data_IF_502261751944
#
_entry.id   IF_502261751944
#
_cell.length_a   1.000
_cell.length_b   1.000
_cell.length_c   1.000
_cell.angle_alpha   90.00
_cell.angle_beta   90.00
_cell.angle_gamma   90.00
#
_symmetry.space_group_name_H-M   'P 1'
#
loop_
_entity.id
_entity.type
_entity.pdbx_description
1 polymer ?
#
# COMPACT_ATOMS: atom_id res chain seq x y z
N UNK A 1 -37.23 -26.02 34.62
CA UNK A 1 -35.86 -25.54 34.56
C UNK A 1 -35.86 -24.19 33.81
N UNK A 2 -35.67 -23.38 35.19
CA UNK A 2 -35.48 -21.77 34.55
C UNK A 2 -34.43 -21.65 34.01
N UNK A 3 -34.26 -20.82 32.51
CA UNK A 3 -33.07 -20.78 31.69
C UNK A 3 -32.76 -19.97 32.55
N UNK A 4 -31.72 -19.48 32.56
CA UNK A 4 -30.87 -18.48 33.59
C UNK A 4 -31.04 -17.09 32.76
N UNK A 5 -31.64 -15.97 33.04
CA UNK A 5 -32.27 -15.10 31.83
C UNK A 5 -30.07 -14.16 31.94
N UNK A 6 -29.55 -14.28 33.20
CA UNK A 6 -28.29 -14.17 32.35
C UNK A 6 -27.51 -14.78 31.22
N UNK A 7 -27.85 -15.93 30.68
CA UNK A 7 -26.95 -16.84 29.85
C UNK A 7 -27.38 -15.68 28.30
N UNK A 8 -28.94 -15.42 28.57
CA UNK A 8 -29.56 -15.10 27.20
C UNK A 8 -28.89 -13.15 27.11
N UNK A 9 -28.81 -12.81 28.07
CA UNK A 9 -28.30 -11.20 28.18
C UNK A 9 -27.04 -11.48 27.05
N UNK A 10 -25.88 -12.61 27.54
CA UNK A 10 -24.80 -12.85 27.47
C UNK A 10 -24.61 -13.20 25.77
N UNK A 11 -25.59 -13.85 25.39
CA UNK A 11 -25.32 -14.32 24.20
C UNK A 11 -25.81 -12.91 23.41
N UNK A 12 -26.67 -12.36 23.79
CA UNK A 12 -27.28 -11.03 23.20
C UNK A 12 -26.48 -9.63 22.43
N UNK A 13 -25.63 -10.08 23.71
CA UNK A 13 -24.26 -9.17 24.05
C UNK A 13 -23.40 -9.61 22.92
N UNK A 14 -23.25 -11.14 23.13
CA UNK A 14 -22.04 -11.35 21.59
C UNK A 14 -22.69 -11.50 20.24
N UNK A 15 -24.18 -11.80 20.37
CA UNK A 15 -24.90 -11.45 18.91
C UNK A 15 -24.44 -10.16 18.56
N UNK A 16 -24.47 -9.26 19.77
CA UNK A 16 -24.10 -7.62 19.01
C UNK A 16 -22.94 -7.39 18.20
N UNK A 17 -21.69 -7.62 19.58
CA UNK A 17 -19.91 -7.50 19.24
C UNK A 17 -20.66 -8.50 18.04
N UNK A 18 -20.84 -9.39 17.24
CA UNK A 18 -20.91 -10.15 15.96
C UNK A 18 -21.30 -9.09 14.88
N UNK A 19 -22.43 -8.49 15.40
CA UNK A 19 -22.95 -7.74 14.20
C UNK A 19 -22.42 -6.06 14.23
N UNK A 20 -21.69 -5.65 15.14
CA UNK A 20 -20.79 -4.66 14.82
C UNK A 20 -19.61 -5.10 14.22
N UNK A 21 -19.33 -5.64 14.46
CA UNK A 21 -18.07 -6.51 13.70
C UNK A 21 -18.46 -6.48 12.18
N UNK A 22 -19.46 -7.23 11.82
CA UNK A 22 -19.97 -6.77 10.95
C UNK A 22 -19.89 -6.29 9.98
N UNK A 23 -20.64 -4.86 10.55
CA UNK A 23 -21.39 -3.66 10.34
C UNK A 23 -19.73 -2.82 9.97
N UNK A 24 -18.90 -3.07 10.87
CA UNK A 24 -17.76 -2.54 10.51
C UNK A 24 -16.54 -2.48 9.32
N UNK A 25 -16.61 -4.62 9.22
CA UNK A 25 -15.80 -4.88 8.23
C UNK A 25 -16.51 -4.14 6.74
N UNK A 26 -17.94 -4.38 6.94
CA UNK A 26 -18.51 -4.19 5.38
C UNK A 26 -18.24 -2.54 5.48
N UNK A 27 -18.52 -1.29 6.40
CA UNK A 27 -18.12 -0.37 6.25
C UNK A 27 -16.40 -0.34 5.82
N UNK A 28 -15.37 -0.65 6.15
CA UNK A 28 -14.33 -0.85 5.79
C UNK A 28 -14.19 -0.99 3.94
N UNK A 29 -14.85 -2.10 3.79
CA UNK A 29 -15.03 -2.60 2.46
C UNK A 29 -15.43 -1.51 1.30
N UNK A 30 -16.90 -0.79 1.97
CA UNK A 30 -17.36 0.40 1.03
C UNK A 30 -16.62 1.63 1.21
N UNK A 31 -16.11 2.09 2.01
CA UNK A 31 -15.60 3.78 2.60
C UNK A 31 -14.10 3.74 2.45
N UNK A 32 -13.41 2.49 2.73
CA UNK A 32 -12.00 2.89 2.54
C UNK A 32 -11.64 3.09 1.22
N UNK A 33 -10.44 3.77 1.25
CA UNK A 33 -10.32 4.61 -0.56
C UNK A 33 -9.42 2.92 -0.89
N UNK A 34 -10.44 2.06 -2.22
CA UNK A 34 -9.35 1.46 -2.88
C UNK A 34 -8.83 2.19 -4.03
N UNK A 35 -7.09 1.86 -3.22
CA UNK A 35 -6.46 2.14 -4.49
C UNK A 35 -6.35 1.58 -5.52
N UNK A 36 -6.12 2.16 -6.78
CA UNK A 36 -6.22 1.40 -8.19
C UNK A 36 -4.69 1.70 -8.90
N UNK A 37 -4.07 0.98 -9.42
CA UNK A 37 -2.79 0.76 -10.46
C UNK A 37 -2.00 1.80 -9.74
N UNK A 38 -1.58 2.33 -8.63
CA UNK A 38 -0.74 3.23 -8.47
C UNK A 38 0.35 3.31 -9.25
N UNK A 39 1.25 2.13 -9.47
CA UNK A 39 2.26 2.49 -10.38
C UNK A 39 1.99 2.95 -11.70
N UNK A 40 0.80 2.86 -12.48
CA UNK A 40 0.58 3.16 -13.75
C UNK A 40 0.50 5.19 -13.36
N UNK A 41 -0.33 5.72 -12.70
CA UNK A 41 -0.62 6.92 -12.27
C UNK A 41 0.81 7.38 -11.74
N UNK A 42 1.37 6.60 -11.06
CA UNK A 42 3.06 6.86 -10.67
C UNK A 42 3.63 7.51 -11.88
N UNK A 43 3.83 6.13 -12.51
CA UNK A 43 4.60 6.58 -13.92
C UNK A 43 4.42 7.54 -15.04
N UNK A 44 3.48 8.02 -14.94
CA UNK A 44 2.57 8.69 -16.01
C UNK A 44 2.90 10.77 -14.84
N UNK A 45 2.69 10.55 -13.80
CA UNK A 45 3.33 11.88 -12.73
C UNK A 45 4.66 11.79 -13.19
N UNK A 46 5.32 10.99 -13.14
CA UNK A 46 6.84 11.42 -13.54
C UNK A 46 7.23 11.76 -15.27
N UNK A 47 6.21 10.99 -15.83
CA UNK A 47 6.46 11.23 -17.14
C UNK A 47 6.28 13.00 -17.67
N UNK A 48 4.92 13.63 -16.85
CA UNK A 48 4.66 15.05 -16.98
C UNK A 48 5.84 15.94 -16.08
N UNK A 49 6.41 15.44 -14.70
CA UNK A 49 7.01 15.95 -14.27
C UNK A 49 8.78 16.36 -14.82
N UNK A 50 8.88 15.18 -15.31
CA UNK A 50 9.96 15.12 -16.11
C UNK A 50 10.36 15.76 -17.73
N UNK A 51 9.04 16.80 -17.86
CA UNK A 51 9.25 17.48 -19.36
C UNK A 51 10.20 18.53 -18.93
N UNK A 52 11.29 18.97 -18.32
CA UNK A 52 12.25 20.35 -18.12
C UNK A 52 13.36 19.58 -18.82
N UNK A 53 14.62 20.11 -18.98
CA UNK A 53 15.93 19.78 -19.35
C UNK A 53 16.92 19.43 -18.44
N UNK A 54 16.43 19.36 -17.32
CA UNK A 54 17.63 18.02 -16.27
C UNK A 54 17.34 16.83 -15.77
N UNK A 55 18.58 15.96 -15.75
CA UNK A 55 18.27 14.81 -15.46
C UNK A 55 17.51 14.03 -14.60
N UNK A 56 17.49 12.86 -14.78
CA UNK A 56 16.63 12.23 -14.11
C UNK A 56 16.95 11.48 -12.34
N UNK A 57 16.78 11.89 -11.53
CA UNK A 57 16.91 11.36 -10.28
C UNK A 57 15.69 10.52 -9.46
N UNK A 58 16.28 9.67 -8.68
CA UNK A 58 15.72 8.70 -8.40
C UNK A 58 16.46 7.97 -6.97
N UNK A 59 15.45 7.25 -6.06
CA UNK A 59 15.67 6.21 -4.73
C UNK A 59 15.04 5.34 -5.10
N UNK A 60 15.94 4.41 -5.04
CA UNK A 60 15.40 2.78 -4.78
C UNK A 60 15.92 2.65 -3.38
N UNK A 61 14.28 1.48 -3.11
CA UNK A 61 14.29 1.22 -1.99
C UNK A 61 13.79 -0.23 -1.70
N UNK A 62 13.78 -1.06 -1.07
CA UNK A 62 13.42 -2.34 -0.91
C UNK A 62 13.32 -2.78 0.56
N UNK A 63 12.38 -3.86 0.49
CA UNK A 63 12.78 -4.91 1.61
C UNK A 63 12.24 -3.76 3.02
N UNK A 64 10.85 -3.07 2.91
CA UNK A 64 10.49 -2.72 4.06
C UNK A 64 10.33 -3.34 4.98
N UNK A 65 9.05 -4.37 4.52
CA UNK A 65 8.73 -5.57 5.23
C UNK A 65 8.11 -5.20 6.80
N UNK A 66 9.21 -5.47 7.51
CA UNK A 66 8.44 -5.37 8.86
C UNK A 66 9.00 -4.09 9.64
N UNK A 67 9.95 -2.93 9.10
CA UNK A 67 10.49 -1.73 9.06
C UNK A 67 9.43 -0.70 8.91
N UNK A 68 7.98 -0.77 8.64
CA UNK A 68 7.26 0.23 8.02
C UNK A 68 7.35 1.87 9.26
N UNK A 69 7.66 1.50 10.17
CA UNK A 69 8.00 2.76 10.88
C UNK A 69 9.25 3.20 10.71
N UNK A 70 10.08 2.26 10.26
CA UNK A 70 11.31 3.29 10.27
C UNK A 70 11.29 4.21 8.84
N UNK A 71 10.96 3.16 8.00
CA UNK A 71 10.68 4.04 6.51
C UNK A 71 9.68 5.32 6.77
N UNK A 72 8.79 4.95 7.62
CA UNK A 72 8.05 6.61 8.23
C UNK A 72 8.21 7.35 8.32
N UNK A 73 9.06 7.37 9.60
CA UNK A 73 9.78 8.15 10.30
C UNK A 73 11.17 8.55 9.93
N UNK A 74 11.78 7.90 9.18
CA UNK A 74 13.58 8.32 9.19
C UNK A 74 13.43 8.41 7.74
N UNK A 75 13.26 7.50 6.58
CA UNK A 75 13.36 7.44 5.06
C UNK A 75 12.15 8.34 4.11
N UNK A 76 11.32 8.36 4.76
CA UNK A 76 9.80 9.50 4.09
C UNK A 76 10.71 11.04 4.41
N UNK A 77 10.78 11.20 5.23
CA UNK A 77 11.37 12.79 5.67
C UNK A 77 12.89 12.95 4.82
N UNK A 78 13.71 12.40 4.91
CA UNK A 78 14.86 12.42 4.11
C UNK A 78 14.62 12.24 2.56
N UNK A 79 13.64 11.39 2.30
CA UNK A 79 13.75 11.37 0.63
C UNK A 79 12.78 12.70 0.18
N UNK A 80 12.02 13.15 1.27
CA UNK A 80 11.35 14.16 0.86
C UNK A 80 11.68 15.63 1.02
N UNK A 81 13.36 15.69 1.53
CA UNK A 81 14.29 16.37 1.43
C UNK A 81 14.96 16.62 0.28
N UNK A 82 15.44 15.48 -0.28
CA UNK A 82 16.41 15.25 -1.23
C UNK A 82 15.45 15.41 -2.30
N UNK A 83 14.21 15.33 -2.55
CA UNK A 83 13.07 15.70 -3.60
C UNK A 83 13.49 14.62 -5.08
N UNK A 84 13.63 13.47 -5.45
CA UNK A 84 13.80 12.56 -6.15
C UNK A 84 12.98 12.90 -6.96
N UNK A 85 12.78 12.99 -8.59
CA UNK A 85 11.90 12.74 -9.51
C UNK A 85 10.91 11.70 -9.47
N UNK A 86 11.18 10.31 -8.42
CA UNK A 86 10.98 9.68 -8.07
C UNK A 86 11.43 8.07 -7.20
N UNK A 87 10.83 7.45 -6.51
CA UNK A 87 10.99 6.37 -5.65
C UNK A 87 10.32 5.05 -6.39
N UNK A 88 11.47 4.27 -6.50
CA UNK A 88 11.26 2.81 -6.58
C UNK A 88 11.41 1.75 -5.92
N UNK A 89 10.68 0.92 -5.81
CA UNK A 89 11.01 -0.36 -4.46
C UNK A 89 11.03 -1.68 -4.99
N UNK A 90 12.11 -2.08 -5.06
CA UNK A 90 12.48 -3.49 -5.80
C UNK A 90 11.71 -5.00 -4.68
N UNK A 91 10.43 -4.55 -4.26
CA UNK A 91 9.13 -5.36 -3.83
C UNK A 91 9.67 -5.68 -2.26
N UNK A 92 9.34 -6.90 -1.66
CA UNK A 92 9.27 -6.95 -0.35
C UNK A 92 8.88 -6.16 0.42
N UNK A 93 8.30 -4.74 0.17
CA UNK A 93 7.88 -3.64 1.07
C UNK A 93 6.35 -4.09 2.26
N UNK A 94 6.00 -5.25 2.13
CA UNK A 94 5.28 -5.71 2.89
C UNK A 94 5.56 -6.94 3.90
N UNK A 95 5.08 -7.11 5.27
CA UNK A 95 5.29 -8.35 5.77
C UNK A 95 4.62 -9.97 5.30
N UNK A 96 3.57 -9.38 4.76
CA UNK A 96 2.56 -10.64 3.87
C UNK A 96 1.53 -9.79 2.59
N UNK A 97 1.02 -10.57 2.36
CA UNK A 97 0.06 -10.15 0.83
C UNK A 97 -1.34 -9.85 1.32
N UNK A 98 -1.47 -9.31 2.65
CA UNK A 98 -2.69 -9.58 3.16
C UNK A 98 -2.92 -7.83 3.20
N UNK A 99 -4.47 -7.32 2.79
CA UNK A 99 -4.98 -6.13 2.65
C UNK A 99 -4.58 -5.41 3.73
N UNK A 100 -4.23 -5.54 4.40
CA UNK A 100 -4.14 -4.50 5.75
C UNK A 100 -2.46 -4.09 5.65
N UNK A 101 -1.90 -4.99 5.49
CA UNK A 101 -0.25 -4.78 4.87
C UNK A 101 -0.13 -3.56 3.61
N UNK A 102 -0.94 -4.08 2.54
CA UNK A 102 -1.31 -2.93 1.83
C UNK A 102 -1.74 -1.39 2.16
N UNK A 103 -2.61 -1.43 2.93
CA UNK A 103 -3.32 -0.13 2.92
C UNK A 103 -2.36 0.49 3.96
N UNK A 104 -1.24 -0.51 5.17
CA UNK A 104 -0.45 0.20 5.62
C UNK A 104 0.73 1.18 5.11
N UNK A 105 1.37 0.26 4.39
CA UNK A 105 1.80 0.22 3.36
C UNK A 105 2.12 2.17 1.99
N UNK A 106 0.93 1.66 1.57
CA UNK A 106 -0.32 2.79 0.92
C UNK A 106 0.21 4.12 1.37
N UNK A 107 -0.86 4.20 2.89
CA UNK A 107 -0.47 4.92 3.95
C UNK A 107 0.59 5.81 3.93
N UNK A 108 1.95 5.20 3.93
CA UNK A 108 3.26 5.52 4.57
C UNK A 108 3.38 6.13 2.44
N UNK A 109 3.51 5.30 1.85
CA UNK A 109 3.74 5.73 0.27
C UNK A 109 3.15 7.26 0.02
N UNK A 110 1.91 7.68 0.27
CA UNK A 110 0.99 8.54 0.09
C UNK A 110 1.64 10.30 0.99
N UNK A 111 2.49 9.90 2.01
CA UNK A 111 3.40 11.06 2.74
C UNK A 111 4.15 11.27 1.55
N UNK A 112 5.10 10.37 0.59
CA UNK A 112 6.22 10.59 0.07
C UNK A 112 5.73 11.63 -1.31
N UNK A 113 6.62 12.68 -1.43
CA UNK A 113 6.07 14.09 -1.99
C UNK A 113 6.62 13.79 -3.86
N UNK A 114 7.54 12.63 -3.81
CA UNK A 114 7.86 12.16 -5.38
C UNK A 114 7.18 11.13 -5.41
N UNK A 115 6.15 10.68 -6.86
CA UNK A 115 5.50 9.24 -6.92
C UNK A 115 6.73 8.31 -6.57
N UNK A 116 5.93 7.21 -6.38
CA UNK A 116 6.42 5.71 -5.47
C UNK A 116 5.79 4.94 -7.14
N UNK A 117 6.77 4.12 -7.27
CA UNK A 117 6.79 2.97 -8.05
C UNK A 117 7.48 1.58 -7.44
N UNK A 118 6.22 0.67 -7.12
CA UNK A 118 6.39 -0.95 -7.00
C UNK A 118 6.91 -1.78 -7.46
N UNK A 119 7.24 -2.57 -7.71
CA UNK A 119 8.05 -3.99 -8.13
C UNK A 119 7.28 -5.36 -7.18
N UNK A 120 7.04 -6.24 -7.35
CA UNK A 120 6.42 -7.60 -6.59
C UNK A 120 7.87 -7.80 -6.00
N UNK A 121 7.92 -8.33 -4.80
CA UNK A 121 8.51 -9.03 -4.19
C UNK A 121 7.74 -10.58 -3.46
N UNK A 122 8.30 -11.39 -2.83
CA UNK A 122 7.93 -12.48 -2.34
C UNK A 122 6.76 -12.57 -1.10
N UNK A 123 7.33 -11.38 -0.28
CA UNK A 123 6.39 -11.23 0.74
C UNK A 123 4.71 -10.46 0.22
N UNK A 124 4.84 -10.33 -1.19
CA UNK A 124 3.83 -9.89 -1.55
C UNK A 124 3.08 -10.70 -2.35
N UNK A 125 3.70 -11.81 -2.77
CA UNK A 125 2.88 -13.05 -3.25
C UNK A 125 2.42 -13.64 -2.25
N UNK A 126 2.66 -13.62 -1.07
CA UNK A 126 2.02 -15.06 0.38
C UNK A 126 0.76 -14.19 0.37
N UNK A 127 0.10 -15.17 1.36
CA UNK A 127 -1.15 -14.98 1.60
C UNK A 127 -2.09 -14.68 0.67
N UNK A 128 -1.84 -15.15 -0.76
CA UNK A 128 -2.62 -15.02 -1.87
C UNK A 128 -2.45 -13.39 -2.11
N UNK A 129 -1.51 -12.74 -2.08
CA UNK A 129 -1.73 -11.54 -2.06
C UNK A 129 -0.86 -10.72 -3.47
N UNK A 130 -0.87 -12.09 -4.23
CA UNK A 130 -0.41 -11.59 -5.97
C UNK A 130 -1.89 -10.64 -6.77
N UNK A 131 -3.26 -11.48 -6.79
CA UNK A 131 -4.26 -10.44 -7.10
C UNK A 131 -4.40 -9.10 -6.38
N UNK A 132 -4.18 -9.09 -5.29
CA UNK A 132 -4.45 -7.75 -4.29
C UNK A 132 -3.48 -6.32 -4.95
N UNK A 133 -1.95 -7.31 -4.95
CA UNK A 133 -1.08 -6.59 -5.83
C UNK A 133 -0.99 -5.95 -6.97
N UNK A 134 -1.88 -6.82 -7.69
CA UNK A 134 -2.12 -6.64 -8.92
C UNK A 134 -3.39 -5.43 -9.32
N UNK A 135 -4.26 -5.91 -8.52
CA UNK A 135 -5.58 -5.03 -8.40
C UNK A 135 -5.07 -3.25 -8.06
N UNK A 136 -4.09 -3.24 -6.74
CA UNK A 136 -3.67 -1.93 -6.23
C UNK A 136 -2.83 -1.25 -7.06
N UNK A 137 -1.84 -2.03 -7.08
CA UNK A 137 -0.21 -1.20 -7.79
C UNK A 137 -0.54 -1.95 -9.57
N UNK A 138 -1.05 -2.73 -9.69
CA UNK A 138 -0.71 -3.08 -11.34
C UNK A 138 -0.41 -4.19 -11.77
N UNK A 139 0.58 -4.54 -12.45
CA UNK A 139 1.01 -5.80 -13.73
C UNK A 139 2.49 -5.95 -12.78
N UNK A 140 2.75 -7.16 -12.71
CA UNK A 140 4.07 -7.48 -12.00
C UNK A 140 5.27 -7.28 -12.71
N UNK A 141 5.29 -7.24 -14.09
CA UNK A 141 6.31 -6.69 -15.12
C UNK A 141 5.39 -5.23 -15.86
N UNK A 142 6.64 -4.79 -16.06
CA UNK A 142 6.21 -3.02 -16.73
C UNK A 142 7.22 -2.75 -17.06
N UNK A 143 7.34 -1.82 -17.80
CA UNK A 143 7.94 -1.01 -18.14
C UNK A 143 7.77 0.63 -18.96
N UNK A 144 9.03 1.76 -18.64
CA UNK A 144 8.21 2.97 -19.01
C UNK A 144 9.55 3.74 -19.23
N UNK A 145 9.17 4.35 -20.16
CA UNK A 145 10.20 5.36 -21.08
C UNK A 145 10.11 6.81 -20.35
N UNK A 146 11.10 7.43 -19.63
CA UNK A 146 10.89 8.82 -19.44
C UNK A 146 12.25 9.46 -19.78
N UNK A 147 11.60 10.29 -21.02
CA UNK A 147 13.12 11.35 -21.89
C UNK A 147 13.57 9.80 -22.25
N UNK A 148 14.71 10.21 -22.85
CA UNK A 148 15.77 9.25 -23.14
C UNK A 148 16.01 8.15 -22.08
N UNK A 149 15.98 7.92 -21.02
CA UNK A 149 15.93 6.98 -20.45
C UNK A 149 14.31 5.59 -19.91
N UNK A 150 14.73 4.04 -20.30
CA UNK A 150 14.30 3.44 -19.85
C UNK A 150 14.46 2.38 -19.10
N UNK A 151 12.95 2.35 -18.32
CA UNK A 151 12.99 2.14 -16.79
C UNK A 151 12.03 0.89 -16.96
#
# INVERSE_FOLDING_TARGET
MKCPSRLKIVLYINILIILILLVYKTYLFLFEPDFHSINLKSMEAVKEAAKGDSGISFVVIGNIKNSIAVFDKKLVPLINHDKPDMVISLGNAVLDGAEDKYRILYRSLKKLKSPAILCIGDNEIADKGALRFYDHFGPFYFSFGVKNAYF
#
